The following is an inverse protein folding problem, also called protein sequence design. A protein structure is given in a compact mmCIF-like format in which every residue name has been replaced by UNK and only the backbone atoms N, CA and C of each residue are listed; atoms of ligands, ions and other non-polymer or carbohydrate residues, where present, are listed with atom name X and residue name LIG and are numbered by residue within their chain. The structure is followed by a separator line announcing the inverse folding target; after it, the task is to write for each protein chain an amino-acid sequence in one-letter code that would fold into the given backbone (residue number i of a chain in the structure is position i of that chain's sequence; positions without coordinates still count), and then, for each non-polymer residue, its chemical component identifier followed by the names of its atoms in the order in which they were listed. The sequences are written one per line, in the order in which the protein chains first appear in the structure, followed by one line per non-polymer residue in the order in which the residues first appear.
data_IF_729849755081
#
_entry.id   IF_729849755081
#
_cell.length_a   1.000
_cell.length_b   1.000
_cell.length_c   1.000
_cell.angle_alpha   90.00
_cell.angle_beta   90.00
_cell.angle_gamma   90.00
#
_symmetry.space_group_name_H-M   'P 1'
#
loop_
_entity.id
_entity.type
_entity.pdbx_description
1 polymer ?
#
# COMPACT_ATOMS: atom_id res chain seq x y z
N UNK A 1 -11.81 9.77 4.90
CA UNK A 1 -11.08 9.19 3.75
C UNK A 1 -9.81 9.82 3.11
N UNK A 2 -8.89 9.05 3.02
CA UNK A 2 -8.18 9.56 1.89
C UNK A 2 -7.23 8.30 1.31
N UNK A 3 -6.35 8.74 0.44
CA UNK A 3 -5.34 7.60 -0.42
C UNK A 3 -3.81 8.34 0.21
N UNK A 4 -2.65 7.35 0.46
CA UNK A 4 -1.27 7.65 0.52
C UNK A 4 -0.49 6.58 0.63
N UNK A 5 0.22 6.57 0.06
CA UNK A 5 0.87 5.70 -0.41
C UNK A 5 2.36 5.33 0.61
N UNK A 6 2.35 3.98 1.26
CA UNK A 6 2.85 3.32 2.35
C UNK A 6 4.33 2.36 2.21
N UNK A 7 4.26 2.03 1.23
CA UNK A 7 5.40 0.58 0.59
C UNK A 7 5.30 1.01 -1.11
N UNK A 8 6.79 1.20 -1.40
CA UNK A 8 6.50 1.63 -2.87
C UNK A 8 7.69 0.92 -3.43
N UNK A 9 7.87 0.77 -5.19
CA UNK A 9 9.12 0.79 -5.73
C UNK A 9 9.80 1.18 -5.32
N UNK A 10 11.32 1.52 -5.36
CA UNK A 10 12.41 2.20 -5.17
C UNK A 10 12.19 3.44 -6.74
N UNK A 11 12.86 4.50 -6.25
CA UNK A 11 12.20 5.43 -7.27
C UNK A 11 10.79 5.36 -7.44
N UNK A 12 10.15 5.39 -6.83
CA UNK A 12 8.83 5.83 -7.04
C UNK A 12 8.61 6.64 -6.49
N UNK A 13 7.86 7.89 -6.94
CA UNK A 13 7.19 9.21 -6.52
C UNK A 13 5.72 8.38 -5.31
N UNK A 14 6.24 9.04 -4.24
CA UNK A 14 5.47 8.98 -3.14
C UNK A 14 3.72 9.77 -3.20
N UNK A 15 2.36 9.60 -2.85
CA UNK A 15 1.67 10.66 -2.98
C UNK A 15 1.12 10.41 -1.53
N UNK A 16 0.30 11.60 -1.20
CA UNK A 16 -0.26 11.64 -0.08
C UNK A 16 -1.61 12.75 -0.31
N UNK A 17 -2.72 12.07 -0.80
CA UNK A 17 -4.28 12.69 -0.46
C UNK A 17 -4.72 13.24 0.41
N UNK A 18 -5.78 14.58 -0.16
CA UNK A 18 -6.07 15.29 1.36
C UNK A 18 -7.58 14.56 1.81
N UNK A 19 -7.84 14.67 3.00
CA UNK A 19 -9.01 14.18 3.47
C UNK A 19 -10.62 14.52 2.67
N UNK A 20 -11.30 13.36 2.33
CA UNK A 20 -11.92 13.38 1.55
C UNK A 20 -12.21 13.58 0.34
N UNK A 21 -11.05 13.80 -0.32
CA UNK A 21 -11.02 14.15 -1.43
C UNK A 21 -10.30 13.19 -2.89
N UNK A 22 -10.40 13.14 -3.71
CA UNK A 22 -9.99 12.40 -4.75
C UNK A 22 -8.60 12.88 -5.11
N UNK A 23 -7.94 11.94 -5.47
CA UNK A 23 -6.61 11.88 -5.99
C UNK A 23 -5.77 11.09 -7.10
N UNK A 24 -5.45 11.91 -8.38
CA UNK A 24 -4.63 11.34 -9.39
C UNK A 24 -3.40 11.28 -9.23
N UNK A 25 -2.53 9.56 -9.45
CA UNK A 25 -1.43 9.28 -9.47
C UNK A 25 -0.98 9.01 -10.80
N UNK A 26 0.11 9.20 -11.15
CA UNK A 26 0.65 8.33 -11.88
C UNK A 26 1.82 7.88 -11.89
N UNK A 27 1.74 6.08 -11.80
CA UNK A 27 3.14 5.16 -11.86
C UNK A 27 3.54 4.66 -12.58
N UNK A 28 4.68 5.21 -12.59
CA UNK A 28 5.64 4.74 -13.95
C UNK A 28 6.79 3.96 -13.53
N UNK A 29 6.81 3.93 -12.03
CA UNK A 29 7.79 2.77 -11.89
C UNK A 29 7.35 0.99 -11.73
N UNK A 30 7.90 0.05 -12.33
CA UNK A 30 7.33 -1.19 -12.22
C UNK A 30 7.36 -1.47 -10.45
N UNK A 31 6.78 -2.60 -10.39
CA UNK A 31 6.29 -3.01 -8.94
C UNK A 31 5.45 -2.85 -8.25
N UNK A 32 5.18 -3.62 -6.87
CA UNK A 32 4.08 -3.29 -5.98
C UNK A 32 3.90 -2.36 -4.80
N UNK A 33 2.83 -1.88 -5.28
CA UNK A 33 2.74 0.09 -4.51
C UNK A 33 1.58 -1.18 -3.19
N UNK A 34 1.80 -0.26 -1.73
CA UNK A 34 0.87 -0.20 -1.06
C UNK A 34 0.45 0.75 -0.33
N UNK A 35 -0.85 1.14 -0.19
CA UNK A 35 -1.44 2.39 0.10
C UNK A 35 -2.55 2.09 0.70
N UNK A 36 -2.73 3.22 1.80
CA UNK A 36 -4.15 3.45 3.40
C UNK A 36 -4.53 4.63 2.99
N UNK A 37 -5.80 4.28 4.13
CA UNK A 37 -6.34 5.55 4.33
C UNK A 37 -5.81 5.92 5.71
N UNK A 38 -5.17 6.64 5.76
CA UNK A 38 -4.31 7.39 6.96
C UNK A 38 -5.24 6.87 8.01
N UNK A 39 -6.81 7.98 8.55
CA UNK A 39 -7.32 7.33 9.03
C UNK A 39 -7.76 6.56 10.26
N UNK A 40 -7.79 5.19 8.91
CA UNK A 40 -8.79 4.26 9.03
C UNK A 40 -7.27 3.28 8.79
N UNK A 41 -6.73 3.25 8.97
CA UNK A 41 -4.92 2.33 9.34
C UNK A 41 -5.02 1.29 10.10
N UNK A 42 -5.57 1.52 11.11
CA UNK A 42 -6.00 0.76 12.66
C UNK A 42 -6.56 -0.20 12.34
N UNK A 43 -8.37 -0.45 11.05
CA UNK A 43 -8.75 -1.06 10.46
C UNK A 43 -8.22 -1.50 8.97
N UNK A 44 -7.16 -1.50 8.94
CA UNK A 44 -6.71 -2.21 7.52
C UNK A 44 -7.16 -1.54 6.35
N UNK A 45 -7.35 -0.38 6.62
CA UNK A 45 -8.30 -0.04 5.18
C UNK A 45 -6.76 0.65 4.33
N UNK A 46 -6.35 -0.69 3.18
CA UNK A 46 -4.95 -0.76 2.58
C UNK A 46 -6.07 -1.24 1.00
N UNK A 47 -4.96 -0.79 0.31
CA UNK A 47 -4.90 -1.66 -0.90
C UNK A 47 -3.94 -1.87 -1.52
N UNK A 48 -3.77 -2.50 -2.77
CA UNK A 48 -2.60 -2.77 -2.96
C UNK A 48 -2.32 -2.92 -4.84
N UNK A 49 -1.69 -2.26 -5.24
CA UNK A 49 -1.70 -2.17 -6.94
C UNK A 49 -0.17 -2.81 -7.48
N UNK A 50 -0.15 -3.20 -8.87
CA UNK A 50 1.01 -4.18 -8.82
C UNK A 50 1.16 -3.29 -10.56
N UNK A 51 2.22 -2.52 -10.83
CA UNK A 51 2.66 -2.15 -12.28
C UNK A 51 3.26 -3.11 -12.45
N UNK A 52 2.98 -3.27 -14.02
CA UNK A 52 3.83 -4.67 -14.77
C UNK A 52 4.08 -5.86 -13.81
N UNK A 53 5.24 -6.16 -13.67
CA UNK A 53 6.00 -7.04 -12.96
C UNK A 53 6.37 -7.50 -11.29
N UNK A 54 5.73 -7.93 -10.64
CA UNK A 54 5.92 -7.82 -9.10
C UNK A 54 7.41 -7.82 -8.60
N UNK A 55 8.26 -7.02 -9.19
CA UNK A 55 9.67 -7.24 -8.55
C UNK A 55 10.39 -6.61 -7.67
N UNK A 56 9.44 -6.11 -7.30
CA UNK A 56 9.65 -5.88 -5.34
C UNK A 56 9.29 -6.32 -4.22
N UNK A 57 7.96 -7.31 -4.80
CA UNK A 57 7.19 -8.33 -3.77
C UNK A 57 7.70 -8.57 -2.26
N UNK A 58 8.89 -9.37 -3.24
CA UNK A 58 9.39 -10.15 -1.45
C UNK A 58 9.37 -9.09 -0.69
N UNK A 59 10.37 -8.12 -0.86
CA UNK A 59 10.90 -6.61 -0.32
C UNK A 59 9.47 -6.00 0.44
N UNK A 60 8.54 -6.06 -0.35
CA UNK A 60 7.04 -5.66 -0.01
C UNK A 60 6.47 -6.71 1.18
N UNK A 61 6.30 -7.76 0.91
CA UNK A 61 5.95 -8.88 1.89
C UNK A 61 6.71 -8.37 3.08
N UNK A 62 8.12 -8.38 2.90
CA UNK A 62 8.82 -8.02 4.17
C UNK A 62 8.72 -7.48 5.30
N UNK A 63 8.86 -6.08 4.46
CA UNK A 63 7.98 -4.41 4.88
C UNK A 63 6.98 -4.46 6.00
N UNK A 64 5.86 -5.21 4.55
CA UNK A 64 4.82 -5.48 5.45
C UNK A 64 4.01 -5.97 6.78
N UNK A 65 5.24 -6.63 7.19
CA UNK A 65 5.08 -7.48 8.46
C UNK A 65 5.41 -6.50 9.37
N UNK A 66 5.99 -5.06 9.53
CA UNK A 66 6.16 -4.18 10.02
C UNK A 66 4.88 -3.15 10.17
N UNK A 67 4.73 -3.00 9.03
CA UNK A 67 3.69 -2.01 8.94
C UNK A 67 2.27 -2.45 9.50
N UNK A 68 2.14 -3.87 9.26
CA UNK A 68 0.73 -4.18 9.81
C UNK A 68 0.78 -4.32 11.28
N UNK A 69 1.83 -4.41 12.19
CA UNK A 69 1.65 -3.93 13.41
C UNK A 69 0.58 -2.60 13.48
N UNK A 70 0.72 -2.03 13.00
CA UNK A 70 -0.60 -0.79 13.46
C UNK A 70 -1.83 -1.51 13.12
N UNK A 71 -2.44 -2.82 12.98
CA UNK A 71 -3.43 -2.63 12.57
C UNK A 71 -4.19 -3.23 14.13
N UNK A 72 -5.33 -2.98 14.33
CA UNK A 72 -5.90 -3.62 15.46
C UNK A 72 -7.42 -4.82 14.53
N UNK A 73 -7.94 -4.33 13.56
CA UNK A 73 -8.50 -5.18 12.95
C UNK A 73 -8.42 -5.66 11.54
N UNK A 74 -8.80 -6.93 11.23
CA UNK A 74 -8.53 -6.69 10.00
C UNK A 74 -6.81 -7.57 9.41
N UNK A 75 -6.28 -8.08 10.43
CA UNK A 75 -4.73 -8.07 10.62
C UNK A 75 -4.27 -8.63 9.41
N UNK A 76 -5.09 -9.71 8.82
CA UNK A 76 -4.58 -10.48 7.88
C UNK A 76 -4.85 -9.92 6.18
N UNK A 77 -5.44 -9.00 6.59
CA UNK A 77 -6.28 -8.07 5.09
C UNK A 77 -5.40 -8.03 4.13
N UNK A 78 -4.05 -7.27 4.67
CA UNK A 78 -2.61 -7.09 3.28
C UNK A 78 -2.20 -8.07 3.20
N UNK A 79 -1.99 -9.51 3.57
CA UNK A 79 -1.10 -10.50 4.02
C UNK A 79 -2.05 -11.23 2.54
N UNK A 80 -3.25 -11.12 2.67
CA UNK A 80 -4.08 -11.84 1.44
C UNK A 80 -4.15 -10.69 0.57
N UNK A 81 -4.30 -9.25 0.44
CA UNK A 81 -3.79 -8.64 -1.22
C UNK A 81 -2.18 -9.36 -1.56
N UNK A 82 -1.84 -9.20 -0.79
CA UNK A 82 -0.01 -9.37 -1.32
C UNK A 82 -0.30 -10.66 -2.04
N UNK A 83 -0.97 -12.10 -1.42
CA UNK A 83 -0.65 -13.46 -1.74
C UNK A 83 -1.47 -13.59 -3.24
N UNK A 84 -2.31 -12.79 -3.77
CA UNK A 84 -3.02 -12.90 -4.74
C UNK A 84 -2.54 -12.39 -5.80
N UNK A 85 -0.93 -11.39 -6.12
CA UNK A 85 -0.52 -10.75 -7.10
C UNK A 85 0.52 -11.82 -7.42
#
# INVERSE_FOLDING_TARGET
HNSASVLTPAGATPWKGAMSKDISVTLNTEGVYVYECTPHKMMAMVGVIKVGSATNLDKIKQNSQNYKRAFVMNKDRLDKYLSEL
#
